data_IF_279682788869
#
_entry.id   IF_279682788869
#
_cell.length_a   1.000
_cell.length_b   1.000
_cell.length_c   1.000
_cell.angle_alpha   90.00
_cell.angle_beta   90.00
_cell.angle_gamma   90.00
#
_symmetry.space_group_name_H-M   'P 1'
#
loop_
_entity.id
_entity.type
_entity.pdbx_description
1 polymer ?
2 non-polymer ?
3 water ?
#
# COMPACT_ATOMS: atom_id res chain seq x y z
N UNK A 23 7.47 3.61 -19.34
CA UNK A 23 6.85 3.26 -18.04
C UNK A 23 7.94 2.92 -17.01
N UNK A 24 7.59 2.70 -15.72
CA UNK A 24 8.52 2.06 -14.79
C UNK A 24 8.72 0.64 -15.30
N UNK A 25 9.78 -0.04 -14.83
CA UNK A 25 10.05 -1.44 -15.22
C UNK A 25 9.29 -2.40 -14.29
N UNK A 26 9.10 -2.02 -13.04
CA UNK A 26 8.34 -2.88 -12.08
C UNK A 26 7.54 -1.93 -11.19
N UNK A 27 6.33 -2.34 -10.82
CA UNK A 27 5.48 -1.59 -9.86
C UNK A 27 5.17 -2.52 -8.69
N UNK A 28 5.62 -2.17 -7.50
CA UNK A 28 5.43 -2.98 -6.27
C UNK A 28 4.21 -2.41 -5.54
N UNK A 29 3.16 -3.20 -5.43
CA UNK A 29 1.93 -2.72 -4.74
C UNK A 29 1.93 -3.32 -3.35
N UNK A 30 2.04 -2.50 -2.33
CA UNK A 30 2.14 -2.98 -0.94
C UNK A 30 0.79 -2.82 -0.27
N UNK A 31 0.33 -3.89 0.37
CA UNK A 31 -0.90 -3.92 1.19
C UNK A 31 -0.53 -4.41 2.58
N UNK A 32 -1.22 -3.88 3.57
CA UNK A 32 -1.08 -4.30 4.95
C UNK A 32 -1.97 -3.49 5.85
N UNK A 33 -2.40 -4.14 6.91
CA UNK A 33 -3.20 -3.45 7.96
C UNK A 33 -2.31 -2.48 8.74
N UNK A 34 -2.92 -1.53 9.40
CA UNK A 34 -2.14 -0.58 10.23
C UNK A 34 -1.44 -1.39 11.31
N UNK A 35 -0.27 -0.90 11.71
CA UNK A 35 0.61 -1.54 12.72
C UNK A 35 1.19 -2.86 12.21
N UNK A 36 1.07 -3.18 10.92
CA UNK A 36 1.70 -4.38 10.31
C UNK A 36 3.20 -4.15 10.14
N UNK A 37 3.62 -2.89 10.05
CA UNK A 37 4.98 -2.51 9.65
C UNK A 37 5.17 -2.31 8.16
N UNK A 38 4.10 -2.29 7.34
CA UNK A 38 4.25 -2.02 5.92
C UNK A 38 4.90 -0.63 5.71
N UNK A 39 4.54 0.39 6.47
CA UNK A 39 5.13 1.74 6.24
C UNK A 39 6.63 1.68 6.59
N UNK A 40 6.97 1.03 7.69
CA UNK A 40 8.38 0.84 8.09
C UNK A 40 9.15 0.15 6.96
N UNK A 41 8.61 -0.94 6.41
CA UNK A 41 9.35 -1.70 5.38
C UNK A 41 9.45 -0.90 4.07
N UNK A 42 8.37 -0.22 3.65
CA UNK A 42 8.39 0.57 2.42
C UNK A 42 9.44 1.69 2.57
N UNK A 43 9.50 2.30 3.74
CA UNK A 43 10.45 3.42 4.01
C UNK A 43 11.88 2.88 3.91
N UNK A 44 12.16 1.73 4.52
CA UNK A 44 13.52 1.10 4.41
C UNK A 44 13.82 0.79 2.96
N UNK A 45 12.86 0.22 2.24
CA UNK A 45 13.05 -0.14 0.82
C UNK A 45 13.31 1.12 -0.01
N UNK A 46 12.61 2.21 0.26
CA UNK A 46 12.79 3.48 -0.50
C UNK A 46 14.24 3.96 -0.32
N UNK A 47 14.75 3.91 0.92
CA UNK A 47 16.10 4.42 1.26
C UNK A 47 17.15 3.55 0.56
N UNK A 48 16.95 2.25 0.56
CA UNK A 48 17.87 1.28 -0.09
C UNK A 48 17.90 1.55 -1.60
N UNK A 49 16.73 1.69 -2.23
CA UNK A 49 16.67 1.80 -3.70
C UNK A 49 17.03 3.23 -4.14
N UNK A 50 16.82 4.22 -3.28
CA UNK A 50 17.24 5.63 -3.43
C UNK A 50 16.73 6.14 -4.79
N UNK A 51 17.60 6.52 -5.72
CA UNK A 51 17.16 7.24 -6.93
C UNK A 51 16.73 6.24 -8.00
N UNK A 52 16.65 4.93 -7.69
CA UNK A 52 16.09 3.94 -8.64
C UNK A 52 14.56 3.81 -8.41
N UNK A 53 14.03 4.43 -7.38
CA UNK A 53 12.59 4.24 -7.05
C UNK A 53 11.85 5.56 -6.83
N UNK A 54 10.52 5.49 -7.00
CA UNK A 54 9.55 6.56 -6.70
C UNK A 54 8.54 5.93 -5.74
N UNK A 55 8.28 6.59 -4.62
CA UNK A 55 7.17 6.22 -3.70
C UNK A 55 5.89 6.89 -4.17
N UNK A 56 4.83 6.10 -4.28
CA UNK A 56 3.50 6.59 -4.71
C UNK A 56 2.50 6.24 -3.61
N UNK A 57 1.72 7.22 -3.19
CA UNK A 57 0.66 7.02 -2.18
C UNK A 57 -0.65 7.36 -2.87
N UNK A 58 -1.52 6.35 -3.03
CA UNK A 58 -2.81 6.62 -3.69
C UNK A 58 -3.76 7.37 -2.75
N UNK A 59 -3.43 7.59 -1.49
CA UNK A 59 -4.30 8.43 -0.63
C UNK A 59 -3.88 9.89 -0.78
N UNK A 60 -2.73 10.17 -1.41
CA UNK A 60 -2.23 11.56 -1.47
C UNK A 60 -3.23 12.46 -2.20
N UNK A 61 -3.88 12.02 -3.32
CA UNK A 61 -4.85 12.89 -3.98
C UNK A 61 -5.99 13.30 -3.05
N UNK A 62 -6.33 12.46 -2.08
CA UNK A 62 -7.42 12.73 -1.12
C UNK A 62 -6.97 13.83 -0.16
N UNK A 63 -5.75 13.72 0.35
CA UNK A 63 -5.17 14.72 1.29
C UNK A 63 -5.00 16.06 0.56
N UNK A 64 -4.50 16.02 -0.66
CA UNK A 64 -4.28 17.23 -1.50
C UNK A 64 -5.63 17.93 -1.78
N UNK A 65 -6.71 17.18 -2.04
CA UNK A 65 -8.05 17.77 -2.31
C UNK A 65 -8.56 18.45 -1.04
N UNK A 66 -8.42 17.77 0.10
CA UNK A 66 -8.79 18.32 1.43
C UNK A 66 -8.00 19.62 1.67
N UNK A 67 -6.69 19.63 1.46
CA UNK A 67 -5.84 20.82 1.73
C UNK A 67 -6.32 22.00 0.87
N UNK A 68 -6.76 21.74 -0.37
CA UNK A 68 -7.47 22.72 -1.23
C UNK A 68 -8.96 22.74 -0.87
N UNK A 84 -7.79 15.24 13.08
CA UNK A 84 -7.64 13.93 12.38
C UNK A 84 -9.02 13.31 12.14
N UNK A 85 -9.88 13.29 13.16
CA UNK A 85 -11.29 12.85 12.97
C UNK A 85 -11.98 13.85 12.03
N UNK A 86 -11.57 15.13 12.04
CA UNK A 86 -12.15 16.15 11.13
C UNK A 86 -11.86 15.72 9.69
N UNK A 87 -10.64 15.26 9.42
CA UNK A 87 -10.26 14.79 8.06
C UNK A 87 -11.14 13.59 7.69
N UNK A 88 -11.33 12.67 8.63
CA UNK A 88 -12.08 11.43 8.32
C UNK A 88 -13.55 11.78 8.11
N UNK A 89 -14.09 12.66 8.93
CA UNK A 89 -15.54 12.89 8.80
C UNK A 89 -15.79 13.50 7.42
N UNK A 90 -14.90 14.39 6.99
CA UNK A 90 -15.14 15.20 5.78
C UNK A 90 -14.73 14.37 4.57
N UNK A 91 -13.72 13.50 4.70
CA UNK A 91 -13.10 12.92 3.47
C UNK A 91 -13.49 11.47 3.20
N UNK A 92 -13.84 10.68 4.20
CA UNK A 92 -14.08 9.23 3.95
C UNK A 92 -15.29 9.09 3.02
N UNK A 93 -16.40 9.74 3.31
CA UNK A 93 -17.61 9.50 2.51
C UNK A 93 -17.35 10.05 1.10
N UNK A 94 -16.72 11.21 0.99
CA UNK A 94 -16.38 11.89 -0.29
C UNK A 94 -15.49 10.97 -1.13
N UNK A 95 -14.42 10.45 -0.55
CA UNK A 95 -13.47 9.61 -1.33
C UNK A 95 -14.15 8.31 -1.76
N UNK A 96 -14.98 7.74 -0.91
CA UNK A 96 -15.69 6.48 -1.22
C UNK A 96 -16.60 6.76 -2.42
N UNK A 97 -17.27 7.91 -2.41
CA UNK A 97 -18.25 8.22 -3.50
C UNK A 97 -17.48 8.46 -4.80
N UNK A 98 -16.38 9.21 -4.73
CA UNK A 98 -15.53 9.43 -5.94
C UNK A 98 -15.06 8.07 -6.49
N UNK A 99 -14.53 7.18 -5.66
CA UNK A 99 -14.05 5.85 -6.11
C UNK A 99 -15.21 4.98 -6.61
N UNK A 100 -16.40 5.08 -6.00
CA UNK A 100 -17.60 4.30 -6.43
C UNK A 100 -17.97 4.71 -7.86
N UNK A 101 -17.76 5.98 -8.21
CA UNK A 101 -18.05 6.51 -9.57
C UNK A 101 -16.91 6.19 -10.54
N UNK A 102 -15.66 6.25 -10.08
CA UNK A 102 -14.53 5.88 -10.98
C UNK A 102 -13.46 5.19 -10.14
N UNK A 103 -13.46 3.88 -10.18
CA UNK A 103 -12.61 3.05 -9.28
C UNK A 103 -11.14 3.47 -9.38
N UNK A 104 -10.69 4.00 -10.52
CA UNK A 104 -9.27 4.31 -10.66
C UNK A 104 -8.96 5.77 -10.36
N UNK A 105 -9.90 6.59 -9.86
CA UNK A 105 -9.70 8.07 -9.85
C UNK A 105 -8.41 8.42 -9.06
N UNK A 106 -8.18 7.79 -7.92
CA UNK A 106 -7.06 8.22 -7.04
C UNK A 106 -5.78 7.59 -7.57
N UNK A 107 -5.83 6.33 -8.02
CA UNK A 107 -4.68 5.64 -8.67
C UNK A 107 -4.21 6.45 -9.88
N UNK A 108 -5.10 6.92 -10.74
CA UNK A 108 -4.75 7.69 -11.95
C UNK A 108 -4.04 8.98 -11.49
N UNK A 109 -4.63 9.68 -10.52
CA UNK A 109 -4.12 10.98 -10.05
C UNK A 109 -2.71 10.76 -9.49
N UNK A 110 -2.52 9.72 -8.65
CA UNK A 110 -1.21 9.45 -8.01
C UNK A 110 -0.20 9.07 -9.10
N UNK A 111 -0.57 8.29 -10.11
CA UNK A 111 0.39 7.83 -11.14
C UNK A 111 0.74 8.97 -12.11
N UNK A 112 -0.21 9.84 -12.40
CA UNK A 112 0.00 10.97 -13.34
C UNK A 112 1.06 11.90 -12.75
N UNK A 113 1.14 11.98 -11.43
CA UNK A 113 2.05 12.90 -10.70
C UNK A 113 3.37 12.22 -10.33
N UNK A 114 3.53 10.95 -10.61
CA UNK A 114 4.77 10.21 -10.28
C UNK A 114 5.84 10.42 -11.36
N UNK A 115 7.04 10.72 -10.89
CA UNK A 115 8.28 10.70 -11.69
C UNK A 115 8.48 9.28 -12.20
N UNK A 116 8.82 9.10 -13.47
CA UNK A 116 9.14 7.76 -14.04
C UNK A 116 10.49 7.33 -13.48
N UNK A 117 10.52 6.18 -12.80
CA UNK A 117 11.75 5.58 -12.21
C UNK A 117 11.67 4.10 -12.52
N UNK A 118 12.80 3.37 -12.56
CA UNK A 118 12.73 1.95 -12.88
C UNK A 118 11.76 1.21 -11.93
N UNK A 119 11.77 1.58 -10.65
CA UNK A 119 10.90 0.91 -9.63
C UNK A 119 9.91 1.91 -9.07
N UNK A 120 8.62 1.53 -9.12
CA UNK A 120 7.58 2.27 -8.39
C UNK A 120 7.17 1.46 -7.16
N UNK A 121 7.18 2.10 -6.01
CA UNK A 121 6.64 1.52 -4.75
C UNK A 121 5.33 2.23 -4.46
N UNK A 122 4.22 1.49 -4.56
CA UNK A 122 2.91 2.06 -4.18
C UNK A 122 2.68 1.57 -2.75
N UNK A 123 2.83 2.43 -1.77
CA UNK A 123 2.98 2.00 -0.37
C UNK A 123 1.64 1.73 0.32
N UNK A 124 0.48 2.02 -0.30
CA UNK A 124 -0.80 2.11 0.46
C UNK A 124 -1.96 1.56 -0.38
N UNK A 125 -1.77 0.47 -1.09
CA UNK A 125 -2.93 -0.15 -1.82
C UNK A 125 -3.88 -0.71 -0.77
N UNK A 126 -5.21 -0.51 -0.92
CA UNK A 126 -6.14 -1.00 0.10
C UNK A 126 -7.21 -1.92 -0.50
N UNK A 127 -7.54 -1.72 -1.74
CA UNK A 127 -8.76 -2.35 -2.30
C UNK A 127 -8.44 -3.24 -3.49
N UNK A 128 -9.29 -4.22 -3.73
CA UNK A 128 -9.12 -5.07 -4.93
C UNK A 128 -9.19 -4.22 -6.20
N UNK A 129 -10.02 -3.19 -6.19
CA UNK A 129 -10.17 -2.29 -7.36
C UNK A 129 -8.90 -1.47 -7.60
N UNK A 130 -8.07 -1.26 -6.57
CA UNK A 130 -6.76 -0.59 -6.77
C UNK A 130 -5.88 -1.54 -7.58
N UNK A 131 -5.81 -2.80 -7.16
CA UNK A 131 -4.96 -3.79 -7.88
C UNK A 131 -5.51 -3.95 -9.28
N UNK A 132 -6.82 -4.06 -9.44
CA UNK A 132 -7.43 -4.17 -10.78
C UNK A 132 -7.03 -3.01 -11.70
N UNK A 133 -7.13 -1.78 -11.24
CA UNK A 133 -6.77 -0.60 -12.05
C UNK A 133 -5.28 -0.72 -12.44
N UNK A 134 -4.40 -1.03 -11.49
CA UNK A 134 -2.95 -1.12 -11.81
C UNK A 134 -2.73 -2.20 -12.86
N UNK A 135 -3.35 -3.35 -12.69
CA UNK A 135 -3.11 -4.49 -13.63
C UNK A 135 -3.69 -4.15 -15.00
N UNK A 136 -4.86 -3.49 -15.06
CA UNK A 136 -5.45 -3.10 -16.36
C UNK A 136 -4.51 -2.12 -17.05
N UNK A 137 -3.91 -1.23 -16.29
CA UNK A 137 -3.17 -0.08 -16.88
C UNK A 137 -1.76 -0.52 -17.28
N UNK A 138 -1.09 -1.27 -16.44
CA UNK A 138 0.36 -1.53 -16.55
C UNK A 138 0.64 -3.00 -16.82
N UNK A 139 -0.34 -3.87 -16.73
CA UNK A 139 -0.14 -5.28 -17.09
C UNK A 139 0.78 -6.03 -16.13
N UNK A 140 1.66 -6.84 -16.70
CA UNK A 140 2.38 -7.87 -15.91
C UNK A 140 3.63 -7.31 -15.26
N UNK A 141 3.86 -5.99 -15.24
CA UNK A 141 4.94 -5.37 -14.42
C UNK A 141 4.49 -5.17 -12.97
N UNK A 142 3.21 -5.42 -12.65
CA UNK A 142 2.73 -5.33 -11.25
C UNK A 142 3.25 -6.52 -10.45
N UNK A 143 3.69 -6.25 -9.24
CA UNK A 143 3.88 -7.30 -8.22
C UNK A 143 3.09 -6.86 -6.99
N UNK A 144 2.44 -7.79 -6.33
CA UNK A 144 1.69 -7.50 -5.10
C UNK A 144 2.39 -8.10 -3.91
N UNK A 145 2.47 -7.29 -2.88
CA UNK A 145 3.18 -7.62 -1.65
C UNK A 145 2.26 -7.35 -0.47
N UNK A 146 2.06 -8.36 0.34
CA UNK A 146 1.20 -8.27 1.53
C UNK A 146 2.10 -8.35 2.74
N UNK A 147 1.96 -7.41 3.67
CA UNK A 147 2.66 -7.46 4.96
C UNK A 147 1.62 -7.82 6.01
N UNK A 148 1.93 -8.85 6.81
CA UNK A 148 0.99 -9.33 7.83
C UNK A 148 1.62 -9.36 9.22
N UNK A 149 0.83 -9.17 10.25
CA UNK A 149 1.31 -9.26 11.65
C UNK A 149 0.16 -9.76 12.51
N UNK A 150 0.44 -10.73 13.38
CA UNK A 150 -0.52 -11.29 14.37
C UNK A 150 -1.01 -10.16 15.30
N UNK A 151 -2.18 -10.33 15.93
CA UNK A 151 -2.79 -9.24 16.74
C UNK A 151 -1.93 -8.94 17.99
N UNK A 152 -1.25 -9.93 18.58
CA UNK A 152 -0.41 -9.71 19.79
C UNK A 152 0.72 -8.75 19.41
N UNK A 153 1.36 -8.99 18.28
CA UNK A 153 2.42 -8.11 17.79
C UNK A 153 1.84 -6.72 17.52
N UNK A 154 0.68 -6.64 16.89
CA UNK A 154 0.17 -5.30 16.56
C UNK A 154 -0.08 -4.54 17.87
N UNK A 155 -0.65 -5.21 18.86
CA UNK A 155 -0.94 -4.59 20.19
C UNK A 155 0.38 -4.11 20.82
N UNK A 156 1.48 -4.84 20.67
CA UNK A 156 2.81 -4.36 21.13
C UNK A 156 3.21 -3.07 20.40
N UNK A 157 2.71 -2.82 19.20
CA UNK A 157 3.06 -1.60 18.45
C UNK A 157 2.04 -0.48 18.70
N UNK A 158 1.12 -0.70 19.64
CA UNK A 158 0.17 0.31 20.12
C UNK A 158 -1.21 0.17 19.50
N UNK A 159 -1.47 -0.93 18.80
CA UNK A 159 -2.79 -1.21 18.19
C UNK A 159 -3.85 -1.34 19.27
N UNK A 160 -4.91 -0.54 19.06
CA UNK A 160 -6.14 -0.61 19.88
C UNK A 160 -7.27 -0.63 18.85
N UNK A 161 -8.11 -1.65 18.89
CA UNK A 161 -9.20 -1.86 17.91
C UNK A 161 -10.05 -0.58 17.86
N UNK A 162 -10.28 -0.08 16.66
CA UNK A 162 -11.10 1.13 16.41
C UNK A 162 -12.22 0.74 15.45
N UNK A 163 -13.44 0.57 15.92
CA UNK A 163 -14.54 0.14 15.03
C UNK A 163 -14.67 1.15 13.87
N UNK A 164 -14.90 0.71 12.66
CA UNK A 164 -15.07 1.76 11.61
C UNK A 164 -13.73 2.15 11.00
N UNK A 165 -12.62 1.99 11.72
CA UNK A 165 -11.28 1.90 11.07
C UNK A 165 -11.01 0.42 10.78
N UNK A 166 -10.98 -0.43 11.80
CA UNK A 166 -10.47 -1.82 11.64
C UNK A 166 -11.49 -2.81 11.06
N UNK A 167 -12.77 -2.43 11.03
CA UNK A 167 -13.85 -3.28 10.46
C UNK A 167 -14.22 -2.73 9.09
N UNK A 168 -13.55 -1.67 8.67
CA UNK A 168 -13.84 -0.90 7.42
C UNK A 168 -13.20 -1.57 6.19
N UNK A 169 -13.81 -1.36 5.02
CA UNK A 169 -13.24 -1.78 3.71
C UNK A 169 -11.78 -1.33 3.60
N UNK A 170 -11.48 -0.12 4.04
CA UNK A 170 -10.12 0.48 3.99
C UNK A 170 -9.06 -0.44 4.59
N UNK A 171 -9.38 -1.20 5.62
CA UNK A 171 -8.39 -2.09 6.31
C UNK A 171 -8.57 -3.55 5.93
N UNK A 172 -9.74 -3.94 5.37
CA UNK A 172 -10.15 -5.37 5.28
C UNK A 172 -10.35 -5.86 3.85
N UNK A 173 -10.37 -4.98 2.85
CA UNK A 173 -10.78 -5.36 1.48
C UNK A 173 -9.84 -6.38 0.86
N UNK A 174 -8.55 -6.47 1.27
CA UNK A 174 -7.58 -7.40 0.69
C UNK A 174 -7.30 -8.60 1.58
N UNK A 175 -8.09 -8.76 2.65
CA UNK A 175 -7.84 -9.82 3.64
C UNK A 175 -8.05 -11.20 3.02
N UNK A 176 -8.87 -11.27 1.97
CA UNK A 176 -9.19 -12.57 1.31
C UNK A 176 -8.60 -12.59 -0.10
N UNK A 177 -7.67 -11.68 -0.42
CA UNK A 177 -7.01 -11.70 -1.75
C UNK A 177 -6.16 -12.95 -1.86
N UNK A 178 -6.14 -13.61 -3.02
CA UNK A 178 -5.46 -14.94 -3.12
C UNK A 178 -4.35 -14.94 -4.15
N UNK A 179 -3.98 -13.78 -4.68
CA UNK A 179 -3.01 -13.75 -5.80
C UNK A 179 -1.72 -13.01 -5.40
N UNK A 180 -1.31 -12.99 -4.12
CA UNK A 180 -0.09 -12.26 -3.68
C UNK A 180 1.15 -12.81 -4.38
N UNK A 181 2.07 -11.94 -4.79
CA UNK A 181 3.39 -12.38 -5.30
C UNK A 181 4.26 -12.69 -4.09
N UNK A 182 4.18 -11.86 -3.07
CA UNK A 182 5.00 -12.05 -1.85
C UNK A 182 4.10 -11.77 -0.66
N UNK A 183 4.22 -12.61 0.37
CA UNK A 183 3.61 -12.33 1.67
C UNK A 183 4.74 -12.28 2.67
N UNK A 184 4.84 -11.17 3.38
CA UNK A 184 5.88 -10.97 4.42
C UNK A 184 5.24 -11.09 5.79
N UNK A 185 5.60 -12.14 6.53
CA UNK A 185 5.22 -12.24 7.95
C UNK A 185 6.06 -11.22 8.72
N UNK A 186 5.43 -10.22 9.31
CA UNK A 186 6.13 -9.24 10.18
C UNK A 186 5.52 -9.28 11.57
N UNK A 187 5.09 -10.47 11.99
CA UNK A 187 4.76 -10.71 13.40
C UNK A 187 5.54 -11.89 13.95
N UNK A 188 4.85 -12.72 14.72
CA UNK A 188 5.50 -13.86 15.40
C UNK A 188 6.07 -14.79 14.34
N UNK A 189 7.39 -15.06 14.41
CA UNK A 189 8.04 -15.95 13.44
C UNK A 189 8.64 -15.21 12.26
N UNK A 190 8.59 -13.89 12.26
CA UNK A 190 9.19 -13.13 11.15
C UNK A 190 10.69 -13.41 11.02
N UNK A 191 11.15 -13.31 9.79
CA UNK A 191 12.59 -13.30 9.49
C UNK A 191 13.23 -12.00 9.95
N UNK A 192 14.57 -11.96 9.91
CA UNK A 192 15.35 -10.74 10.19
C UNK A 192 14.91 -9.60 9.26
N UNK A 193 15.10 -8.38 9.70
CA UNK A 193 14.73 -7.22 8.86
C UNK A 193 15.54 -7.33 7.57
N UNK A 194 16.82 -7.68 7.67
CA UNK A 194 17.64 -7.84 6.46
C UNK A 194 17.01 -8.86 5.50
N UNK A 195 16.56 -10.01 5.99
CA UNK A 195 15.97 -11.06 5.11
C UNK A 195 14.60 -10.59 4.57
N UNK A 196 13.81 -9.88 5.39
CA UNK A 196 12.52 -9.35 4.88
C UNK A 196 12.80 -8.45 3.67
N UNK A 197 13.70 -7.48 3.84
CA UNK A 197 13.99 -6.50 2.77
C UNK A 197 14.54 -7.25 1.56
N UNK A 198 15.43 -8.23 1.76
CA UNK A 198 15.99 -9.04 0.65
C UNK A 198 14.89 -9.79 -0.10
N UNK A 199 13.86 -10.32 0.56
CA UNK A 199 12.73 -11.06 -0.09
C UNK A 199 11.97 -10.14 -1.04
N UNK A 200 11.89 -8.85 -0.71
CA UNK A 200 11.24 -7.84 -1.59
C UNK A 200 12.25 -7.40 -2.66
N UNK A 201 13.51 -7.17 -2.29
CA UNK A 201 14.53 -6.65 -3.24
C UNK A 201 14.74 -7.71 -4.34
N UNK A 202 14.53 -8.99 -4.04
CA UNK A 202 14.68 -10.06 -5.05
C UNK A 202 13.79 -9.75 -6.26
N UNK A 203 12.69 -9.04 -6.06
CA UNK A 203 11.70 -8.74 -7.14
C UNK A 203 12.32 -7.78 -8.16
N UNK A 204 13.29 -6.95 -7.78
CA UNK A 204 13.77 -5.81 -8.62
C UNK A 204 15.26 -5.99 -8.94
N UNK A 205 15.83 -7.17 -8.72
CA UNK A 205 17.31 -7.31 -8.68
C UNK A 205 17.88 -7.50 -10.09
N UNK A 206 17.01 -7.73 -11.07
CA UNK A 206 17.42 -7.88 -12.49
C UNK A 206 16.85 -6.71 -13.29
X LIG B 1 10.18 -3.78 14.23
X LIG B 1 9.69 -4.60 15.26
X LIG B 1 9.03 -2.98 13.67
X LIG B 1 9.44 -1.62 13.80
X LIG B 1 8.61 -3.42 12.27
X LIG B 1 7.24 -3.09 11.95
#
# INVERSE_FOLDING_TARGET
MHHHHHHSSGVDLGTENLYFQMSPKIILLFSGKRKSGKDFLTDHLRHILADKCEIIKISQPIKTHWAKEKNLNLNELLSEGEYKEQYRLEMIKWSEEMRNKDYGCFCKAACENAAIKPVWIVSDIRRKTDIRWFKETYGDIIRTVRITADDRTRKERGFQFQVGVDDATSECDLDDYNDWDVVVNNGEGRDSLEEQLDSILKLVSNL
GOL C1 O1 C2 O2 C3 O3
#
